data_IF_248775831733
#
_entry.id   IF_248775831733
#
_cell.length_a   1.000
_cell.length_b   1.000
_cell.length_c   1.000
_cell.angle_alpha   90.00
_cell.angle_beta   90.00
_cell.angle_gamma   90.00
#
_symmetry.space_group_name_H-M   'P 1'
#
loop_
_entity.id
_entity.type
_entity.pdbx_description
1 polymer ?
#
# COMPACT_ATOMS: atom_id res chain seq x y z
N UNK A 1 81.06 -5.54 -22.93
CA UNK A 1 80.20 -5.27 -23.85
C UNK A 1 78.68 -6.27 -24.10
N UNK A 2 77.75 -6.20 -23.11
CA UNK A 2 76.84 -7.01 -23.15
C UNK A 2 75.61 -6.09 -22.37
N UNK A 3 74.11 -6.43 -23.33
CA UNK A 3 72.79 -5.48 -23.24
C UNK A 3 72.13 -5.66 -22.21
N UNK A 4 71.73 -5.13 -21.53
CA UNK A 4 70.31 -4.66 -20.85
C UNK A 4 69.09 -4.24 -21.72
N UNK A 5 67.97 -5.45 -21.84
CA UNK A 5 67.16 -5.17 -22.86
C UNK A 5 65.71 -5.02 -21.81
N UNK A 6 65.14 -3.96 -21.76
CA UNK A 6 64.01 -3.52 -20.83
C UNK A 6 62.74 -4.00 -21.16
N UNK A 7 62.34 -4.76 -20.48
CA UNK A 7 61.02 -5.62 -20.51
C UNK A 7 59.64 -3.77 -20.69
N UNK A 8 59.04 -4.07 -22.18
CA UNK A 8 58.26 -3.25 -22.10
C UNK A 8 56.76 -3.68 -22.62
N UNK A 9 56.28 -4.81 -22.88
CA UNK A 9 55.28 -5.54 -23.23
C UNK A 9 54.58 -5.71 -22.78
N UNK A 10 54.54 -5.96 -21.15
CA UNK A 10 53.45 -6.70 -19.79
C UNK A 10 52.53 -5.22 -19.21
N UNK A 11 52.96 -3.99 -19.64
CA UNK A 11 51.99 -2.86 -19.09
C UNK A 11 50.55 -2.67 -20.13
N UNK A 12 50.77 -2.92 -21.26
CA UNK A 12 49.97 -2.53 -22.31
C UNK A 12 48.88 -3.97 -22.32
N UNK A 13 49.24 -5.37 -21.89
CA UNK A 13 48.16 -6.30 -21.70
C UNK A 13 47.52 -5.97 -20.43
N UNK A 14 48.22 -6.06 -19.31
CA UNK A 14 47.89 -5.81 -17.90
C UNK A 14 46.29 -4.46 -18.29
N UNK A 15 46.54 -3.71 -18.71
CA UNK A 15 45.86 -2.51 -18.75
C UNK A 15 44.51 -2.65 -19.49
N UNK A 16 44.37 -3.70 -20.75
CA UNK A 16 43.52 -4.16 -21.85
C UNK A 16 42.79 -4.94 -20.27
N UNK A 17 43.25 -6.03 -19.55
CA UNK A 17 42.53 -6.95 -18.85
C UNK A 17 41.77 -6.49 -17.76
N UNK A 18 42.39 -5.39 -17.03
CA UNK A 18 41.98 -4.55 -16.54
C UNK A 18 40.22 -3.55 -17.19
N UNK A 19 40.51 -2.87 -18.40
CA UNK A 19 39.65 -2.78 -18.75
C UNK A 19 38.46 -3.53 -19.20
N UNK A 20 39.21 -5.02 -19.87
CA UNK A 20 37.60 -5.41 -20.20
C UNK A 20 36.90 -6.26 -19.05
N UNK A 21 37.84 -5.87 -17.61
CA UNK A 21 37.49 -6.65 -16.12
C UNK A 21 36.17 -5.35 -15.52
N UNK A 22 36.67 -4.03 -16.06
CA UNK A 22 35.84 -3.15 -15.23
C UNK A 22 34.15 -2.75 -16.32
N UNK A 23 34.47 -3.00 -17.71
CA UNK A 23 33.30 -3.15 -18.50
C UNK A 23 32.32 -4.19 -18.03
N UNK A 24 33.06 -5.52 -17.84
CA UNK A 24 32.34 -6.13 -17.85
C UNK A 24 31.47 -6.28 -16.70
N UNK A 25 32.25 -5.51 -15.18
CA UNK A 25 32.19 -5.28 -13.84
C UNK A 25 30.40 -4.14 -14.16
N UNK A 26 30.84 -3.14 -15.18
CA UNK A 26 29.95 -2.40 -15.71
C UNK A 26 28.47 -2.66 -16.08
N UNK A 27 28.73 -3.75 -17.44
CA UNK A 27 27.53 -4.87 -17.67
C UNK A 27 26.72 -5.73 -16.83
N UNK A 28 27.47 -5.81 -15.87
CA UNK A 28 26.76 -6.77 -15.01
C UNK A 28 25.66 -5.83 -13.86
N UNK A 29 26.13 -4.55 -13.01
CA UNK A 29 25.46 -3.72 -12.54
C UNK A 29 24.53 -3.05 -13.08
N UNK A 30 24.61 -2.79 -14.60
CA UNK A 30 23.68 -2.31 -15.24
C UNK A 30 22.49 -3.58 -15.35
N UNK A 31 22.67 -4.98 -15.82
CA UNK A 31 21.50 -5.65 -16.03
C UNK A 31 21.06 -6.11 -14.59
N UNK A 32 21.50 -6.22 -13.65
CA UNK A 32 21.30 -6.28 -12.41
C UNK A 32 20.28 -5.24 -12.00
N UNK A 33 20.93 -4.09 -12.58
CA UNK A 33 20.04 -2.90 -12.12
C UNK A 33 18.35 -2.72 -13.10
N UNK A 34 18.34 -3.48 -14.31
CA UNK A 34 17.17 -3.83 -15.11
C UNK A 34 16.60 -4.61 -14.77
N UNK A 35 17.45 -5.88 -14.26
CA UNK A 35 16.27 -6.53 -13.78
C UNK A 35 15.76 -6.47 -12.27
N UNK A 36 16.56 -5.43 -11.76
CA UNK A 36 15.69 -5.06 -10.23
C UNK A 36 14.05 -3.86 -11.10
N UNK A 37 14.12 -3.31 -11.83
CA UNK A 37 13.72 -2.26 -11.84
C UNK A 37 12.74 -2.89 -12.57
N UNK A 38 12.41 -3.77 -13.78
CA UNK A 38 11.64 -5.35 -13.76
C UNK A 38 10.49 -6.14 -12.82
N UNK A 39 11.22 -6.40 -11.25
CA UNK A 39 11.06 -6.84 -10.79
C UNK A 39 9.90 -6.00 -9.91
N UNK A 40 10.81 -4.48 -10.02
CA UNK A 40 9.53 -3.96 -8.92
C UNK A 40 8.27 -3.25 -9.86
N UNK A 41 8.54 -3.14 -11.07
CA UNK A 41 7.17 -3.27 -12.23
C UNK A 41 6.34 -4.04 -12.08
N UNK A 42 6.83 -5.78 -12.21
CA UNK A 42 5.82 -6.40 -11.84
C UNK A 42 5.03 -6.55 -10.49
N UNK A 43 5.66 -6.43 -9.19
CA UNK A 43 5.06 -6.43 -7.52
C UNK A 43 4.30 -5.32 -7.67
N UNK A 44 4.53 -4.19 -9.08
CA UNK A 44 3.41 -2.90 -8.82
C UNK A 44 2.58 -3.32 -9.85
N UNK A 45 2.76 -3.86 -10.67
CA UNK A 45 1.41 -4.61 -11.59
C UNK A 45 0.81 -5.95 -10.92
N UNK A 46 1.32 -6.69 -10.40
CA UNK A 46 0.66 -7.55 -9.43
C UNK A 46 -0.44 -7.13 -8.12
N UNK A 47 0.45 -5.76 -7.76
CA UNK A 47 -0.26 -5.17 -6.54
C UNK A 47 -1.49 -4.16 -6.73
N UNK A 48 -1.39 -3.93 -8.55
CA UNK A 48 -2.52 -3.26 -9.00
C UNK A 48 -3.75 -4.31 -9.13
N UNK A 49 -3.44 -5.16 -9.95
CA UNK A 49 -4.26 -6.32 -10.49
C UNK A 49 -4.77 -6.72 -9.22
N UNK A 50 -4.28 -7.25 -8.10
CA UNK A 50 -5.22 -7.67 -6.81
C UNK A 50 -5.74 -6.50 -5.73
N UNK A 51 -5.26 -5.84 -6.02
CA UNK A 51 -6.08 -4.42 -5.10
C UNK A 51 -7.43 -4.28 -6.25
N UNK A 52 -6.87 -4.34 -7.51
CA UNK A 52 -8.66 -4.17 -8.76
C UNK A 52 -9.57 -5.54 -8.07
N UNK A 53 -9.18 -6.81 -7.82
CA UNK A 53 -9.44 -8.12 -7.60
C UNK A 53 -10.18 -7.89 -6.08
N UNK A 54 -9.45 -7.06 -4.94
CA UNK A 54 -10.22 -7.06 -3.52
C UNK A 54 -11.19 -6.01 -3.55
N UNK A 55 -11.43 -5.10 -4.51
CA UNK A 55 -12.44 -4.27 -4.95
C UNK A 55 -13.68 -4.82 -5.09
N UNK A 56 -13.47 -5.93 -6.19
CA UNK A 56 -15.00 -6.08 -6.46
C UNK A 56 -15.34 -7.28 -6.01
N UNK A 57 -14.11 -8.30 -5.15
CA UNK A 57 -14.98 -8.83 -3.71
C UNK A 57 -15.59 -8.22 -2.81
N UNK A 58 -14.86 -7.53 -2.58
CA UNK A 58 -15.24 -6.45 -1.21
C UNK A 58 -17.21 -5.90 -1.53
N UNK A 59 -17.08 -5.15 -2.56
CA UNK A 59 -17.75 -5.14 -3.66
C UNK A 59 -19.50 -5.50 -3.34
N UNK A 60 -18.87 -6.85 -4.20
CA UNK A 60 -19.94 -8.33 -3.61
C UNK A 60 -19.93 -8.82 -2.32
N UNK A 61 -19.45 -8.45 -1.39
CA UNK A 61 -19.56 -9.01 0.02
C UNK A 61 -20.15 -7.81 0.54
N UNK A 62 -20.70 -6.94 0.82
CA UNK A 62 -20.92 -5.36 1.00
C UNK A 62 -22.74 -5.84 0.53
N UNK A 63 -22.80 -5.82 -0.75
CA UNK A 63 -23.84 -5.89 -1.19
C UNK A 63 -24.87 -7.31 -1.09
N UNK A 64 -24.00 -7.89 -1.47
CA UNK A 64 -25.06 -9.32 -1.17
C UNK A 64 -24.59 -10.40 0.04
N UNK A 65 -23.67 -10.32 1.14
CA UNK A 65 -23.65 -11.04 2.21
C UNK A 65 -23.78 -9.78 3.31
N UNK A 66 -24.37 -8.90 3.20
CA UNK A 66 -23.68 -7.66 4.11
C UNK A 66 -22.97 -7.77 5.59
N UNK A 67 -21.42 -8.43 5.08
CA UNK A 67 -20.40 -8.40 6.38
C UNK A 67 -20.11 -6.69 5.88
N UNK A 68 -19.86 -6.34 7.41
CA UNK A 68 -19.14 -4.88 7.03
C UNK A 68 -17.86 -4.66 7.35
N UNK A 69 -17.17 -3.72 6.92
CA UNK A 69 -15.83 -3.46 6.46
C UNK A 69 -14.53 -3.93 7.40
N UNK A 70 -15.13 -3.55 8.72
CA UNK A 70 -14.12 -4.06 10.08
C UNK A 70 -13.94 -5.76 10.38
N UNK A 71 -15.15 -6.48 10.25
CA UNK A 71 -15.44 -7.83 10.15
C UNK A 71 -14.80 -8.19 8.81
N UNK A 72 -15.02 -7.80 8.00
CA UNK A 72 -14.16 -8.19 6.60
C UNK A 72 -12.52 -8.21 6.44
N UNK A 73 -12.14 -7.02 6.95
CA UNK A 73 -10.80 -6.47 7.24
C UNK A 73 -10.12 -7.57 7.86
N UNK A 74 -10.92 -8.11 9.47
CA UNK A 74 -10.31 -8.84 10.17
C UNK A 74 -10.10 -10.32 9.91
N UNK A 75 -10.96 -10.56 9.14
CA UNK A 75 -11.63 -12.07 8.49
C UNK A 75 -9.90 -12.13 7.55
N UNK A 76 -9.80 -11.00 6.55
CA UNK A 76 -8.26 -10.83 5.73
C UNK A 76 -7.69 -10.95 6.01
N UNK A 77 -7.30 -10.75 7.32
CA UNK A 77 -6.17 -10.27 7.87
C UNK A 77 -5.11 -11.52 8.70
N UNK A 78 -6.67 -12.33 9.61
CA UNK A 78 -6.84 -13.64 9.76
C UNK A 78 -6.21 -14.70 8.81
N UNK A 79 -6.60 -14.46 7.23
CA UNK A 79 -5.87 -15.48 6.06
C UNK A 79 -4.72 -14.94 5.52
N UNK A 80 -4.16 -13.16 5.97
CA UNK A 80 -3.05 -13.06 5.81
C UNK A 80 -2.39 -14.06 6.85
N UNK A 81 -2.68 -13.78 8.10
CA UNK A 81 -1.85 -14.73 8.28
C UNK A 81 -1.55 -15.98 8.54
N UNK A 82 -2.50 -16.84 7.77
CA UNK A 82 -2.64 -18.60 7.63
C UNK A 82 -1.79 -18.50 6.76
N UNK A 83 -1.78 -17.77 5.08
CA UNK A 83 -1.00 -17.44 4.28
C UNK A 83 0.95 -17.19 4.52
N UNK A 84 0.87 -16.78 5.69
CA UNK A 84 2.01 -16.45 6.14
C UNK A 84 2.68 -17.73 6.91
N UNK A 85 2.14 -18.38 7.71
CA UNK A 85 2.52 -19.71 7.78
C UNK A 85 2.56 -20.72 7.24
N UNK A 86 1.51 -21.04 6.28
CA UNK A 86 2.02 -21.54 4.98
C UNK A 86 3.45 -20.67 4.24
N UNK A 87 3.46 -19.60 4.13
CA UNK A 87 4.79 -19.22 3.62
C UNK A 87 6.16 -19.87 4.54
N UNK A 88 6.25 -19.76 5.88
CA UNK A 88 7.29 -19.88 6.84
C UNK A 88 7.60 -21.75 6.47
N UNK A 89 6.51 -22.18 6.55
CA UNK A 89 6.33 -23.85 5.86
C UNK A 89 7.38 -24.14 4.83
N UNK A 90 6.89 -23.41 4.18
CA UNK A 90 7.49 -23.85 2.77
C UNK A 90 8.73 -23.18 2.43
N UNK A 91 9.48 -22.45 3.77
CA UNK A 91 10.88 -21.71 3.71
C UNK A 91 11.07 -20.76 2.77
N UNK A 92 10.17 -20.05 2.26
CA UNK A 92 10.29 -18.75 1.66
C UNK A 92 10.84 -17.84 2.49
N UNK A 93 10.95 -17.34 3.71
CA UNK A 93 10.87 -16.88 4.81
C UNK A 93 11.62 -17.14 6.23
N UNK A 94 12.46 -17.01 6.65
CA UNK A 94 12.95 -16.92 8.12
C UNK A 94 12.12 -16.22 9.40
N UNK A 95 12.02 -17.29 10.07
CA UNK A 95 11.13 -16.09 11.17
C UNK A 95 12.37 -15.00 12.10
N UNK A 96 12.38 -14.23 11.86
CA UNK A 96 13.23 -13.13 12.78
C UNK A 96 12.26 -12.41 14.20
N UNK A 97 13.24 -12.89 15.37
CA UNK A 97 12.11 -12.95 16.62
C UNK A 97 12.61 -11.57 16.80
N UNK A 98 11.71 -10.40 17.03
CA UNK A 98 11.11 -8.99 17.64
C UNK A 98 10.25 -9.14 18.95
N UNK A 99 10.34 -8.43 19.77
CA UNK A 99 8.97 -7.49 20.82
C UNK A 99 8.22 -7.11 19.84
N UNK A 100 6.64 -7.34 20.44
CA UNK A 100 5.42 -7.58 19.72
C UNK A 100 5.56 -5.86 20.11
N UNK A 101 5.84 -5.38 21.14
CA UNK A 101 5.77 -3.88 21.33
C UNK A 101 6.80 -2.89 19.78
N UNK A 102 7.62 -3.50 19.24
CA UNK A 102 8.40 -2.72 18.17
C UNK A 102 7.32 -2.72 17.23
N UNK A 103 6.26 -3.69 16.91
CA UNK A 103 5.16 -3.92 15.73
C UNK A 103 3.91 -3.21 16.22
N UNK A 104 3.40 -2.89 17.68
CA UNK A 104 2.20 -2.63 18.19
C UNK A 104 1.55 -1.11 17.54
N UNK A 105 2.87 -0.21 17.57
CA UNK A 105 2.43 1.01 16.63
C UNK A 105 1.90 1.14 15.64
N UNK A 106 2.39 0.60 15.03
CA UNK A 106 2.15 -0.24 13.20
C UNK A 106 0.82 -1.07 13.20
N UNK A 107 0.37 -1.88 13.90
CA UNK A 107 -0.91 -2.47 13.87
C UNK A 107 -1.99 -1.57 14.25
N UNK A 108 -1.73 -0.35 15.50
CA UNK A 108 -2.79 0.72 15.91
C UNK A 108 -2.77 1.46 15.08
N UNK A 109 -1.72 1.84 14.25
CA UNK A 109 -2.03 2.70 12.77
C UNK A 109 -2.91 2.27 11.67
N UNK A 110 -2.50 0.93 12.00
CA UNK A 110 -3.30 0.26 10.35
C UNK A 110 -4.93 -0.18 10.96
N UNK A 111 -5.34 0.04 12.56
CA UNK A 111 -6.97 0.08 12.66
C UNK A 111 -7.03 1.42 12.84
N UNK A 112 -6.61 2.00 13.13
CA UNK A 112 -6.80 3.59 13.69
C UNK A 112 -6.86 4.10 12.15
N UNK A 113 -6.14 3.66 10.78
CA UNK A 113 -6.48 3.99 9.36
C UNK A 113 -7.94 3.27 9.26
N UNK A 114 -7.93 1.86 9.21
CA UNK A 114 -9.19 1.05 9.32
C UNK A 114 -10.92 1.89 9.42
N UNK A 115 -10.64 1.88 10.90
CA UNK A 115 -11.49 2.29 11.51
C UNK A 115 -12.28 3.75 11.25
N UNK A 116 -11.04 5.06 11.19
CA UNK A 116 -11.36 5.96 10.58
C UNK A 116 -11.87 6.48 9.29
N UNK A 117 -11.25 5.02 8.34
CA UNK A 117 -11.67 5.71 7.23
C UNK A 117 -12.82 4.86 6.90
N UNK A 118 -13.25 4.03 7.35
CA UNK A 118 -14.96 3.81 7.61
C UNK A 118 -15.78 4.94 7.98
N UNK A 119 -15.40 5.23 9.31
CA UNK A 119 -16.12 6.62 9.58
C UNK A 119 -16.39 7.48 8.87
N UNK A 120 -15.34 7.86 8.08
CA UNK A 120 -14.97 8.96 7.29
C UNK A 120 -15.90 8.75 5.98
N UNK A 121 -16.49 7.73 5.35
CA UNK A 121 -16.79 7.04 4.70
C UNK A 121 -18.51 7.13 4.83
N UNK A 122 -19.23 6.99 6.38
CA UNK A 122 -20.19 7.19 6.66
C UNK A 122 -20.79 8.58 7.00
N UNK A 123 -19.62 9.38 7.35
CA UNK A 123 -19.91 11.00 8.02
C UNK A 123 -19.66 11.89 6.75
N UNK A 124 -19.43 11.09 5.77
CA UNK A 124 -18.81 12.39 4.77
C UNK A 124 -19.55 11.57 3.13
N UNK A 125 -19.64 12.49 2.24
CA UNK A 125 -19.98 12.18 0.89
C UNK A 125 -18.51 11.34 0.32
N UNK A 126 -18.83 10.14 -0.61
CA UNK A 126 -18.14 9.68 -1.37
C UNK A 126 -16.68 10.38 -2.03
N UNK A 127 -17.21 11.74 -2.37
CA UNK A 127 -16.54 12.53 -3.11
C UNK A 127 -15.40 13.47 -2.07
N UNK A 128 -16.34 13.93 -0.90
CA UNK A 128 -14.98 14.22 -0.31
C UNK A 128 -13.87 13.21 0.61
N UNK A 129 -14.75 11.97 1.00
CA UNK A 129 -14.33 10.65 1.55
C UNK A 129 -12.83 10.40 0.76
N UNK A 130 -12.86 10.71 -1.22
CA UNK A 130 -11.90 10.29 -1.77
C UNK A 130 -10.99 11.54 -1.55
N UNK A 131 -11.40 12.73 -1.68
CA UNK A 131 -10.59 13.81 -1.87
C UNK A 131 -9.32 14.27 0.03
N UNK A 132 -10.26 13.67 0.60
CA UNK A 132 -9.38 13.55 1.81
C UNK A 132 -8.22 12.59 1.81
N UNK A 133 -8.61 11.30 1.42
CA UNK A 133 -7.81 10.23 1.12
C UNK A 133 -6.36 10.60 0.10
N UNK A 134 -6.73 11.39 -0.90
CA UNK A 134 -5.62 12.01 -1.42
C UNK A 134 -4.67 12.82 -0.83
N UNK A 135 -4.65 13.38 0.92
CA UNK A 135 -4.12 14.44 1.05
C UNK A 135 -2.98 13.37 2.73
N UNK A 136 -3.40 12.09 2.27
CA UNK A 136 -2.28 11.13 2.43
C UNK A 136 -1.14 11.23 1.73
N UNK A 137 -1.23 12.06 0.77
CA UNK A 137 -0.02 12.03 -0.07
C UNK A 137 1.25 13.02 0.32
N UNK A 138 0.39 14.15 0.70
CA UNK A 138 1.30 15.12 1.12
C UNK A 138 1.89 15.40 2.65
N UNK A 139 1.05 14.88 3.26
CA UNK A 139 1.11 14.12 4.82
C UNK A 139 2.33 13.11 5.09
N UNK A 140 2.48 12.70 3.60
CA UNK A 140 3.07 11.24 4.17
C UNK A 140 4.63 12.23 3.79
N UNK A 141 4.71 12.98 3.10
CA UNK A 141 5.98 13.48 2.41
C UNK A 141 6.52 15.02 3.52
N UNK A 142 5.09 15.60 4.19
CA UNK A 142 5.55 16.15 5.29
C UNK A 142 6.20 15.46 6.84
N UNK A 143 5.61 14.76 7.32
CA UNK A 143 5.77 13.46 8.55
C UNK A 143 7.33 12.93 7.98
N UNK A 144 7.50 12.42 6.86
CA UNK A 144 9.10 12.02 6.28
C UNK A 144 10.21 13.08 6.15
N UNK A 145 9.78 14.03 5.81
CA UNK A 145 10.56 15.15 5.46
C UNK A 145 11.43 15.66 7.21
N UNK A 146 10.40 15.66 7.78
CA UNK A 146 10.33 16.24 9.11
C UNK A 146 10.79 14.92 10.18
N UNK A 147 10.31 14.13 10.17
CA UNK A 147 10.65 13.61 11.59
C UNK A 147 12.27 12.18 10.87
N UNK A 148 11.86 12.28 9.33
CA UNK A 148 12.73 11.12 9.26
C UNK A 148 13.60 11.50 8.06
N UNK A 149 14.02 12.96 7.86
CA UNK A 149 15.01 13.72 6.83
C UNK A 149 14.98 13.23 5.27
N UNK A 150 14.08 12.97 5.10
CA UNK A 150 13.79 12.40 3.55
C UNK A 150 13.89 13.59 3.19
N UNK A 151 14.42 13.40 1.86
CA UNK A 151 14.75 14.62 0.87
C UNK A 151 13.95 14.23 -0.43
N UNK A 152 13.19 15.41 -0.86
CA UNK A 152 12.48 14.99 -1.99
C UNK A 152 12.69 16.70 -3.25
N UNK A 153 12.63 16.01 -4.07
CA UNK A 153 13.01 17.20 -5.02
C UNK A 153 11.61 18.34 -5.35
N UNK A 154 12.68 19.47 -5.38
CA UNK A 154 11.56 20.51 -5.21
C UNK A 154 10.08 20.21 -6.50
N UNK A 155 10.27 19.44 -7.86
CA UNK A 155 8.97 18.98 -8.48
C UNK A 155 8.42 18.29 -7.62
N UNK A 156 8.74 17.38 -6.95
CA UNK A 156 7.76 16.57 -6.17
C UNK A 156 6.95 17.67 -5.15
N UNK A 157 7.86 18.63 -4.12
CA UNK A 157 6.98 19.60 -3.45
C UNK A 157 6.11 20.33 -4.22
N UNK A 158 6.14 20.93 -5.56
CA UNK A 158 5.16 21.46 -6.24
C UNK A 158 3.79 20.91 -6.75
N UNK A 159 4.55 19.32 -7.18
CA UNK A 159 3.25 18.77 -7.32
C UNK A 159 2.25 18.43 -6.02
N UNK A 160 2.62 18.68 -4.88
CA UNK A 160 1.66 18.59 -3.59
C UNK A 160 0.79 20.23 -3.60
N UNK A 161 0.98 21.07 -4.38
CA UNK A 161 0.25 22.49 -4.15
C UNK A 161 -1.19 22.46 -4.61
N UNK A 162 -1.18 21.88 -5.68
CA UNK A 162 -2.34 21.94 -6.18
C UNK A 162 -3.31 20.92 -6.20
N UNK A 163 -2.85 19.81 -5.17
CA UNK A 163 -3.31 18.91 -4.71
C UNK A 163 -4.29 19.37 -3.23
N UNK A 164 -3.22 20.14 -2.20
CA UNK A 164 -4.02 20.46 -1.33
C UNK A 164 -4.63 22.10 -1.93
N UNK A 165 -4.28 22.71 -2.70
CA UNK A 165 -5.10 23.67 -3.42
C UNK A 165 -6.78 23.11 -3.45
N UNK A 166 -6.21 22.16 -4.13
CA UNK A 166 -7.64 21.83 -5.01
C UNK A 166 -8.56 21.00 -3.75
N UNK A 167 -8.03 20.13 -3.01
CA UNK A 167 -9.12 19.78 -1.77
C UNK A 167 -9.69 20.62 -0.89
N UNK A 168 -9.13 21.82 -0.70
CA UNK A 168 -9.26 22.94 0.35
C UNK A 168 -10.76 23.67 -0.13
N UNK A 169 -10.36 23.88 -1.98
CA UNK A 169 -11.46 24.37 -2.96
C UNK A 169 -12.58 23.69 -2.84
N UNK A 170 -12.70 22.21 -2.95
CA UNK A 170 -13.59 21.56 -2.91
C UNK A 170 -14.52 21.16 -1.48
N UNK A 171 -13.48 21.44 -0.65
CA UNK A 171 -13.67 20.97 1.12
C UNK A 171 -14.75 22.24 1.37
N UNK A 172 -14.53 23.56 0.78
CA UNK A 172 -15.21 24.87 1.34
C UNK A 172 -16.33 24.61 0.61
N UNK A 173 -16.62 24.14 -0.70
CA UNK A 173 -17.78 24.15 -1.31
C UNK A 173 -18.82 22.89 -1.53
N UNK A 174 -18.13 22.17 -0.46
CA UNK A 174 -19.12 20.88 0.24
C UNK A 174 -20.25 21.23 1.47
N UNK A 175 -21.05 21.63 1.02
CA UNK A 175 -22.78 21.78 1.72
C UNK A 175 -22.65 20.60 2.46
N UNK A 176 -22.45 19.31 2.29
CA UNK A 176 -22.68 18.58 3.25
C UNK A 176 -21.89 18.12 4.48
N UNK A 177 -20.47 18.86 3.71
CA UNK A 177 -19.47 18.41 4.91
C UNK A 177 -19.36 19.18 6.45
N UNK A 178 -19.29 18.04 7.17
CA UNK A 178 -19.34 18.62 9.03
C UNK A 178 -17.86 18.49 9.58
N UNK A 179 -18.15 19.35 10.65
CA UNK A 179 -16.64 19.09 11.61
C UNK A 179 -16.58 18.19 11.89
N UNK A 180 -17.32 17.31 12.61
CA UNK A 180 -17.18 16.03 12.92
C UNK A 180 -17.02 15.06 11.76
N UNK A 181 -17.05 15.05 10.49
CA UNK A 181 -16.90 13.98 9.80
C UNK A 181 -15.29 14.58 9.32
N UNK A 182 -15.33 16.12 8.90
CA UNK A 182 -13.53 16.78 8.80
C UNK A 182 -12.79 15.80 9.81
N UNK A 183 -13.08 15.80 11.23
CA UNK A 183 -12.08 15.21 12.12
C UNK A 183 -11.79 13.80 12.18
N UNK A 184 -12.93 13.17 11.75
CA UNK A 184 -12.79 11.77 11.14
C UNK A 184 -11.78 11.71 10.09
N UNK A 185 -12.04 12.37 8.99
CA UNK A 185 -11.36 11.89 7.53
C UNK A 185 -10.13 12.51 7.72
N UNK A 186 -9.35 13.62 8.80
CA UNK A 186 -8.43 13.82 9.08
C UNK A 186 -7.42 12.78 9.72
N UNK A 187 -8.03 11.94 11.16
CA UNK A 187 -7.44 10.95 11.74
C UNK A 187 -7.19 10.03 10.81
N UNK A 188 -8.27 9.52 9.80
CA UNK A 188 -8.02 8.65 8.91
C UNK A 188 -6.66 8.73 7.83
N UNK A 189 -6.32 9.68 7.39
CA UNK A 189 -5.29 10.52 6.09
C UNK A 189 -4.32 9.99 7.18
N UNK A 190 -3.89 10.56 8.31
CA UNK A 190 -2.81 10.74 9.30
C UNK A 190 -2.45 9.40 9.24
N UNK A 191 -3.60 8.28 10.24
CA UNK A 191 -3.21 7.34 10.54
C UNK A 191 -2.89 6.63 9.58
N UNK A 192 -3.68 6.34 7.90
CA UNK A 192 -3.12 5.86 6.95
C UNK A 192 -1.54 6.40 6.09
N UNK A 193 -0.95 7.72 6.52
CA UNK A 193 0.06 8.19 6.36
C UNK A 193 1.29 7.36 7.42
N UNK A 194 0.74 7.79 8.30
CA UNK A 194 1.71 6.95 9.78
C UNK A 194 1.85 5.35 9.27
N UNK A 195 0.62 5.01 9.09
CA UNK A 195 0.87 3.19 8.59
C UNK A 195 2.03 2.97 7.32
N UNK A 196 1.97 3.54 6.35
CA UNK A 196 2.95 3.75 5.29
C UNK A 196 3.98 3.91 5.36
N UNK A 197 4.52 5.28 6.59
CA UNK A 197 5.62 5.18 6.69
C UNK A 197 6.65 4.44 7.43
N UNK A 198 6.12 3.79 8.61
CA UNK A 198 6.21 2.75 9.48
C UNK A 198 5.94 1.62 9.25
N UNK A 199 5.60 0.80 8.11
CA UNK A 199 5.81 -0.09 7.03
C UNK A 199 7.37 0.27 6.44
N UNK A 200 7.51 1.45 5.57
CA UNK A 200 9.45 1.72 4.99
C UNK A 200 10.16 1.42 6.11
N UNK A 201 9.98 2.32 7.64
CA UNK A 201 10.91 2.25 8.46
C UNK A 201 11.19 1.34 9.12
N UNK A 202 9.83 0.07 9.88
CA UNK A 202 10.56 -0.68 10.64
C UNK A 202 11.40 -1.42 9.50
N UNK A 203 10.74 -2.08 8.37
CA UNK A 203 10.82 -2.94 7.61
C UNK A 203 13.18 -2.31 7.03
N UNK A 204 13.18 -1.27 7.06
CA UNK A 204 14.74 -0.76 7.12
C UNK A 204 15.72 -0.55 8.86
N UNK A 205 14.57 -0.46 9.57
CA UNK A 205 15.10 -0.65 11.00
C UNK A 205 15.27 -1.87 11.75
N UNK A 206 14.58 -2.78 11.45
CA UNK A 206 14.72 -4.31 11.86
C UNK A 206 15.32 -4.93 10.73
N UNK A 207 15.71 -4.33 9.74
CA UNK A 207 16.54 -5.35 8.83
C UNK A 207 15.44 -6.37 8.18
N UNK A 208 14.23 -6.72 8.11
CA UNK A 208 13.35 -7.62 7.69
C UNK A 208 12.63 -7.20 6.71
N UNK A 209 12.19 -8.46 5.76
CA UNK A 209 11.82 -8.88 4.67
C UNK A 209 10.08 -8.33 4.94
N UNK A 210 9.14 -8.12 3.71
CA UNK A 210 7.48 -7.93 3.64
C UNK A 210 7.37 -9.16 4.61
N UNK A 211 7.28 -10.32 4.26
CA UNK A 211 6.63 -11.27 4.84
C UNK A 211 6.92 -11.41 6.65
N UNK A 212 8.30 -11.22 6.54
CA UNK A 212 8.77 -11.08 8.06
C UNK A 212 7.90 -10.13 9.23
N UNK A 213 7.72 -8.88 8.43
CA UNK A 213 7.11 -7.97 9.08
C UNK A 213 5.38 -8.19 9.35
N UNK A 214 4.77 -8.64 8.10
CA UNK A 214 3.47 -8.59 7.92
C UNK A 214 2.94 -9.77 8.94
N UNK A 215 3.87 -10.99 8.88
CA UNK A 215 3.42 -12.00 9.86
C UNK A 215 3.57 -11.60 11.51
N UNK A 216 4.09 -10.57 11.76
CA UNK A 216 3.43 -10.43 13.14
C UNK A 216 2.37 -8.85 13.26
N UNK A 217 2.29 -8.45 12.24
CA UNK A 217 1.49 -7.30 12.19
C UNK A 217 0.00 -7.61 11.79
N UNK A 218 0.01 -8.88 11.04
CA UNK A 218 -1.41 -9.32 10.64
C UNK A 218 -2.25 -10.04 11.67
N UNK A 219 -1.74 -10.69 12.63
CA UNK A 219 -2.60 -11.13 13.28
C UNK A 219 -3.52 -10.28 15.00
N UNK A 220 -1.99 -9.40 15.00
CA UNK A 220 -2.08 -8.15 15.98
C UNK A 220 -3.37 -7.30 15.35
N UNK A 221 -3.47 -7.04 14.18
CA UNK A 221 -4.41 -5.86 13.73
C UNK A 221 -5.50 -6.88 13.38
N UNK A 222 -5.85 -8.06 13.66
CA UNK A 222 -6.94 -9.02 13.59
C UNK A 222 -7.50 -8.57 14.92
N UNK A 223 -6.71 -8.51 16.56
CA UNK A 223 -7.02 -9.08 17.43
C UNK A 223 -7.73 -7.56 17.69
N UNK A 224 -6.57 -6.36 17.33
CA UNK A 224 -6.99 -4.69 17.77
C UNK A 224 -8.32 -4.60 16.68
N UNK A 225 -9.20 -5.17 15.92
CA UNK A 225 -9.83 -4.69 15.41
C UNK A 225 -10.76 -5.20 15.98
N UNK A 226 -10.83 -6.09 16.71
CA UNK A 226 -12.23 -6.55 17.41
C UNK A 226 -13.06 -5.87 18.00
N UNK A 227 -12.60 -5.01 19.55
CA UNK A 227 -13.39 -3.94 20.04
C UNK A 227 -14.59 -3.36 19.45
N UNK A 228 -13.72 -2.44 18.37
CA UNK A 228 -14.52 -1.73 17.15
C UNK A 228 -15.15 -2.67 16.62
N UNK A 229 -15.51 -3.82 16.07
CA UNK A 229 -16.07 -4.64 15.13
C UNK A 229 -17.29 -5.31 16.24
N UNK A 230 -17.22 -4.89 17.38
CA UNK A 230 -18.13 -5.56 18.27
C UNK A 230 -19.11 -4.43 19.01
N UNK A 231 -18.24 -3.17 19.12
CA UNK A 231 -19.07 -1.73 19.24
C UNK A 231 -19.89 -1.11 18.17
N UNK A 232 -19.17 -1.00 16.83
CA UNK A 232 -19.94 -0.51 15.63
C UNK A 232 -20.14 -1.12 14.50
N UNK A 233 -20.13 -2.74 14.29
CA UNK A 233 -20.88 -3.72 13.45
C UNK A 233 -21.94 -4.32 13.95
N UNK A 234 -23.04 -4.79 13.27
CA UNK A 234 -23.64 -5.54 13.12
C UNK A 234 -23.48 -6.78 12.36
N UNK A 235 -23.43 -8.15 13.01
CA UNK A 235 -23.22 -9.37 12.35
C UNK A 235 -24.47 -9.18 11.40
N UNK A 236 -24.46 -9.60 10.01
CA UNK A 236 -25.58 -10.22 9.23
C UNK A 236 -26.25 -11.79 9.98
N UNK A 237 -27.26 -11.82 9.76
CA UNK A 237 -28.54 -13.03 9.73
C UNK A 237 -29.07 -13.69 8.44
N UNK A 238 -27.89 -14.44 8.12
CA UNK A 238 -28.56 -15.65 6.83
C UNK A 238 -30.11 -15.98 7.04
N UNK A 239 -30.94 -16.14 6.21
CA UNK A 239 -31.78 -16.65 6.26
C UNK A 239 -32.19 -18.47 5.56
N UNK A 240 -31.19 -18.49 4.66
CA UNK A 240 -30.99 -19.55 3.86
C UNK A 240 -29.13 -20.12 3.84
N UNK A 241 -29.52 -21.52 4.15
CA UNK A 241 -27.77 -22.09 3.82
C UNK A 241 -27.51 -21.95 2.78
N UNK A 242 -27.95 -21.55 1.93
CA UNK A 242 -27.53 -21.14 0.36
C UNK A 242 -26.49 -20.01 0.86
N UNK A 243 -27.77 -19.04 1.48
CA UNK A 243 -26.89 -17.58 1.83
C UNK A 243 -25.97 -17.79 2.34
N UNK A 244 -25.79 -18.63 2.89
CA UNK A 244 -24.69 -18.65 4.24
C UNK A 244 -23.01 -19.33 3.67
N UNK A 245 -23.24 -20.41 2.56
CA UNK A 245 -22.50 -20.81 2.18
C UNK A 245 -21.76 -19.73 0.93
N UNK A 246 -22.58 -19.13 0.22
CA UNK A 246 -22.28 -17.90 -0.85
C UNK A 246 -21.01 -17.21 0.09
N UNK A 247 -21.76 -16.39 1.01
CA UNK A 247 -21.40 -15.45 2.20
C UNK A 247 -19.66 -16.19 2.36
N UNK A 248 -19.48 -17.51 2.84
CA UNK A 248 -18.46 -17.88 3.34
C UNK A 248 -17.07 -18.02 2.46
N UNK A 249 -18.04 -18.42 0.94
CA UNK A 249 -17.23 -19.05 -0.45
C UNK A 249 -16.46 -17.48 -0.77
N UNK A 250 -17.23 -16.11 -0.46
CA UNK A 250 -16.91 -14.92 -1.20
C UNK A 250 -15.82 -14.18 0.01
N UNK A 251 -16.22 -14.41 1.07
CA UNK A 251 -15.28 -14.24 1.88
C UNK A 251 -13.89 -15.41 2.15
N UNK A 252 -13.88 -16.53 1.88
CA UNK A 252 -12.47 -17.27 1.97
C UNK A 252 -11.82 -16.81 0.59
N UNK A 253 -12.48 -16.51 -0.54
CA UNK A 253 -11.90 -16.43 -1.77
C UNK A 253 -11.47 -14.88 -1.76
N UNK A 254 -11.76 -13.71 -1.23
CA UNK A 254 -11.56 -12.26 -0.27
C UNK A 254 -10.19 -12.46 0.42
N UNK A 255 -10.29 -13.24 1.69
CA UNK A 255 -8.79 -13.85 2.09
C UNK A 255 -7.97 -14.10 1.40
N UNK A 256 -8.44 -15.10 0.47
CA UNK A 256 -7.40 -15.42 -0.50
C UNK A 256 -6.44 -14.26 -0.92
N UNK A 257 -7.09 -13.45 -1.68
CA UNK A 257 -6.81 -12.42 -2.53
C UNK A 257 -6.02 -11.54 -1.49
N UNK A 258 -6.76 -11.01 -0.64
CA UNK A 258 -6.47 -10.26 0.92
C UNK A 258 -5.11 -10.58 1.22
N UNK A 259 -4.44 -11.82 1.03
CA UNK A 259 -3.35 -12.77 1.81
C UNK A 259 -2.08 -11.68 0.28
N UNK A 260 -2.57 -11.66 -0.99
CA UNK A 260 -1.61 -10.98 -1.90
C UNK A 260 -1.53 -10.21 -1.83
N UNK A 261 -2.79 -9.27 -2.02
CA UNK A 261 -2.86 -7.99 -1.87
C UNK A 261 -1.81 -7.08 -0.43
N UNK A 262 -1.83 -7.33 0.56
CA UNK A 262 -1.19 -7.31 1.88
C UNK A 262 0.29 -7.50 2.03
N UNK A 263 1.11 -8.28 1.14
CA UNK A 263 1.70 -9.24 0.72
C UNK A 263 2.74 -8.17 -0.14
N UNK A 264 2.12 -8.11 -1.38
CA UNK A 264 2.39 -6.83 -2.17
C UNK A 264 2.64 -5.13 -1.47
N UNK A 265 1.78 -5.37 -1.14
CA UNK A 265 1.75 -3.65 -0.31
C UNK A 265 3.00 -3.68 0.25
N UNK A 266 3.54 -4.58 1.27
CA UNK A 266 4.78 -4.79 1.93
C UNK A 266 6.07 -4.75 1.21
N UNK A 267 5.72 -5.35 0.30
CA UNK A 267 6.76 -5.52 -1.34
C UNK A 267 7.03 -4.73 -1.62
N UNK A 268 6.18 -3.56 -2.56
CA UNK A 268 6.35 -2.65 -3.08
C UNK A 268 6.48 -1.42 -2.11
N UNK A 269 6.13 -1.49 -0.95
CA UNK A 269 6.51 -0.27 -0.34
C UNK A 269 7.96 -0.52 0.10
N UNK A 270 8.40 -1.67 0.35
CA UNK A 270 9.87 -2.45 0.47
C UNK A 270 11.09 -1.71 -0.39
N UNK A 271 10.86 -1.74 -1.56
CA UNK A 271 11.63 -1.89 -2.75
C UNK A 271 11.44 -0.75 -3.28
N UNK A 272 10.41 0.47 -2.95
CA UNK A 272 10.46 1.62 -3.61
C UNK A 272 10.31 2.44 -2.04
N UNK A 273 9.17 3.55 -1.64
CA UNK A 273 8.99 3.94 -0.80
C UNK A 273 7.30 4.19 -0.58
N UNK A 274 7.14 4.84 1.15
CA UNK A 274 5.74 4.79 1.30
C UNK A 274 4.82 6.04 -0.11
N UNK A 275 5.73 7.13 -0.42
CA UNK A 275 5.79 8.07 -1.32
C UNK A 275 4.86 7.29 -2.72
N UNK A 276 5.99 6.46 -2.94
CA UNK A 276 5.77 5.36 -4.33
C UNK A 276 4.81 4.94 -4.28
N UNK A 277 4.06 4.42 -3.35
CA UNK A 277 3.33 3.58 -2.98
C UNK A 277 1.58 4.22 -3.18
N UNK A 278 2.06 6.09 -2.51
CA UNK A 278 0.65 6.35 -2.37
C UNK A 278 0.16 7.07 -4.10
N UNK A 279 1.15 7.36 -4.81
CA UNK A 279 1.43 7.42 -6.41
C UNK A 279 0.41 5.99 -7.00
N UNK A 280 1.15 5.11 -6.55
CA UNK A 280 0.33 3.32 -7.06
C UNK A 280 -1.20 3.77 -6.47
N UNK A 281 -0.90 4.08 -5.64
CA UNK A 281 -2.64 4.22 -4.93
C UNK A 281 -3.60 4.92 -5.79
N UNK A 282 -3.19 6.34 -6.19
CA UNK A 282 -3.66 7.56 -7.37
C UNK A 282 -3.66 6.83 -8.30
N UNK A 283 -3.05 6.10 -8.83
CA UNK A 283 -3.04 5.22 -10.32
C UNK A 283 -4.63 4.39 -10.15
N UNK A 284 -4.57 3.44 -9.20
CA UNK A 284 -5.59 2.35 -8.87
C UNK A 284 -6.59 3.34 -8.85
N UNK A 285 -6.61 4.27 -8.03
CA UNK A 285 -8.01 5.07 -7.48
C UNK A 285 -9.01 5.49 -9.33
N UNK A 286 -7.92 5.78 -10.34
CA UNK A 286 -8.01 6.31 -11.38
C UNK A 286 -8.68 4.94 -12.49
N UNK A 287 -8.18 3.88 -12.00
CA UNK A 287 -8.24 2.88 -13.24
C UNK A 287 -9.51 2.06 -12.51
N UNK A 288 -9.77 1.92 -11.20
CA UNK A 288 -11.37 1.86 -10.74
C UNK A 288 -12.39 2.32 -10.82
N UNK A 289 -12.43 3.99 -11.00
CA UNK A 289 -12.98 4.96 -11.38
C UNK A 289 -13.47 4.94 -13.16
N UNK A 290 -12.51 4.27 -14.03
CA UNK A 290 -12.56 4.10 -15.42
C UNK A 290 -13.31 2.58 -15.34
N UNK A 291 -13.19 2.19 -14.63
CA UNK A 291 -13.51 0.44 -14.47
C UNK A 291 -15.25 0.68 -14.37
N UNK A 292 -15.35 1.51 -12.86
CA UNK A 292 -17.05 1.49 -12.84
C UNK A 292 -17.96 2.38 -13.66
N UNK A 293 -17.53 3.03 -14.21
CA UNK A 293 -17.94 3.88 -14.94
C UNK A 293 -18.53 2.77 -16.08
N UNK A 294 -17.43 1.86 -16.85
CA UNK A 294 -17.86 1.30 -18.09
C UNK A 294 -18.73 -0.44 -17.92
N UNK A 295 -18.41 -0.13 -15.93
CA UNK A 295 -19.52 -1.53 -15.92
C UNK A 295 -20.86 -1.40 -14.92
N UNK A 296 -21.10 -0.56 -14.35
CA UNK A 296 -22.05 0.05 -13.64
C UNK A 296 -23.04 0.71 -13.93
N UNK A 297 -23.01 2.14 -15.11
CA UNK A 297 -23.50 3.06 -15.21
C UNK A 297 -23.93 4.02 -13.90
N UNK A 298 -22.97 3.82 -13.27
CA UNK A 298 -23.32 4.69 -11.85
C UNK A 298 -22.73 5.77 -12.32
N UNK A 299 -23.38 6.94 -12.07
CA UNK A 299 -23.40 8.56 -12.50
C UNK A 299 -22.77 8.77 -11.65
N UNK A 300 -21.37 9.10 -11.58
CA UNK A 300 -20.72 9.60 -10.80
C UNK A 300 -20.35 11.05 -11.58
N UNK A 301 -21.37 12.14 -10.85
CA UNK A 301 -21.51 13.47 -11.83
C UNK A 301 -20.04 13.77 -12.91
N UNK A 302 -20.39 13.98 -14.07
CA UNK A 302 -19.23 14.20 -14.68
C UNK A 302 -17.91 15.55 -14.21
N UNK A 303 -18.19 16.18 -13.81
CA UNK A 303 -18.07 17.33 -12.98
C UNK A 303 -16.69 16.54 -11.98
N UNK A 304 -17.47 16.23 -10.63
CA UNK A 304 -16.59 15.50 -10.26
C UNK A 304 -15.61 14.27 -10.35
N UNK A 305 -16.22 13.68 -11.61
CA UNK A 305 -15.02 12.61 -12.39
C UNK A 305 -13.94 13.98 -13.06
N UNK A 306 -14.24 14.64 -13.81
CA UNK A 306 -13.15 15.52 -14.21
C UNK A 306 -11.99 16.06 -13.15
N UNK A 307 -12.88 16.88 -11.43
CA UNK A 307 -12.13 17.45 -11.12
C UNK A 307 -11.53 16.30 -10.25
N UNK A 308 -11.14 15.16 -10.46
CA UNK A 308 -10.67 13.75 -9.19
C UNK A 308 -9.70 13.99 -10.42
N UNK A 309 -9.76 13.44 -11.56
CA UNK A 309 -9.08 13.35 -12.39
C UNK A 309 -8.22 14.44 -13.14
N UNK A 310 -8.46 15.62 -12.04
CA UNK A 310 -6.97 16.94 -12.63
C UNK A 310 -6.32 17.17 -11.21
N UNK A 311 -6.87 16.23 -10.34
CA UNK A 311 -6.06 16.27 -8.75
C UNK A 311 -5.18 15.02 -8.65
N UNK A 312 -5.52 14.03 -9.30
CA UNK A 312 -4.72 12.79 -9.15
C UNK A 312 -3.39 12.74 -10.34
#
# INVERSE_FOLDING_TARGET
MSTNHTNKNGTSSDINISLIKIDSLLIQSSKDGLKQNCLIVLGCAANILSAIAIIFLNKYIFSHCHIQTMTLTAIQMIFTSFGLIICLQMNTFVRKTISIKQILPLSIAFCAFVVFTNLSLEYNTIGTYQLFKVLTTPVVVLISWQFYETKYSKMVIVTLIPVVVGVSIHSVNDIQLTLFGTIIATIGFISASLYQIWISERLKELKMNSQQLLYYQAPLSALLLLPFIFYMEKFPVYKTSEEQRIAILAVVASGIVAFVVNLSVYWVIKNTSALTYNMIGHMKTISILLGSFTLFDDFLNFKQFIGMLLTL
#
